data_IF_618444316015
#
_entry.id   IF_618444316015
#
_cell.length_a   1.000
_cell.length_b   1.000
_cell.length_c   1.000
_cell.angle_alpha   90.00
_cell.angle_beta   90.00
_cell.angle_gamma   90.00
#
_symmetry.space_group_name_H-M   'P 1'
#
loop_
_entity.id
_entity.type
_entity.pdbx_description
1 polymer ?
#
# COMPACT_ATOMS: atom_id res chain seq x y z
N UNK A 1 1.29 -5.56 -15.75
CA UNK A 1 0.79 -4.77 -16.05
C UNK A 1 -0.55 -4.15 -15.95
N UNK A 2 -1.32 -2.86 -14.99
CA UNK A 2 -2.56 -2.66 -14.82
C UNK A 2 -2.86 -2.10 -16.64
N UNK A 3 -4.09 -2.26 -17.19
CA UNK A 3 -4.31 -1.65 -18.92
C UNK A 3 -4.53 -0.37 -18.59
N UNK A 4 -4.95 0.58 -17.23
CA UNK A 4 -5.10 1.56 -17.11
C UNK A 4 -3.87 2.67 -16.62
N UNK A 5 -2.96 2.11 -17.08
CA UNK A 5 -1.23 3.21 -16.38
C UNK A 5 -0.49 2.97 -17.90
N UNK A 6 0.22 4.37 -17.95
CA UNK A 6 1.26 4.14 -19.01
C UNK A 6 2.12 3.05 -18.29
N UNK A 7 3.33 3.36 -19.48
CA UNK A 7 4.01 2.46 -19.29
C UNK A 7 5.19 2.83 -18.29
N UNK A 8 4.97 4.29 -19.04
CA UNK A 8 5.96 5.42 -18.53
C UNK A 8 5.85 5.18 -16.79
N UNK A 9 4.61 5.31 -16.39
CA UNK A 9 3.98 5.71 -14.91
C UNK A 9 4.30 4.02 -14.28
N UNK A 10 3.87 2.86 -14.62
CA UNK A 10 4.30 1.58 -14.27
C UNK A 10 5.62 1.60 -14.15
N UNK A 11 6.96 1.92 -15.01
CA UNK A 11 8.19 1.91 -14.64
C UNK A 11 8.34 2.86 -13.82
N UNK A 12 8.22 3.99 -13.55
CA UNK A 12 8.54 5.00 -11.99
C UNK A 12 8.17 4.26 -11.41
N UNK A 13 7.25 3.06 -11.54
CA UNK A 13 6.73 3.06 -9.81
C UNK A 13 7.45 2.01 -9.47
N UNK A 14 8.06 1.02 -10.41
CA UNK A 14 8.96 -0.07 -10.45
C UNK A 14 10.18 0.46 -9.85
N UNK A 15 10.33 1.16 -10.17
CA UNK A 15 11.85 2.28 -9.99
C UNK A 15 11.51 2.77 -8.65
N UNK A 16 10.71 3.94 -7.75
CA UNK A 16 10.60 4.05 -6.87
C UNK A 16 10.71 3.19 -6.04
N UNK A 17 9.71 1.94 -5.99
CA UNK A 17 9.68 0.78 -5.04
C UNK A 17 11.02 -0.29 -4.85
N UNK A 18 11.87 -0.33 -6.17
CA UNK A 18 13.28 -1.34 -5.98
C UNK A 18 13.71 -0.34 -5.10
N UNK A 19 14.30 0.84 -5.77
CA UNK A 19 14.98 1.93 -5.15
C UNK A 19 14.98 2.21 -3.69
N UNK A 20 13.73 2.64 -3.60
CA UNK A 20 13.55 2.83 -1.50
C UNK A 20 13.25 1.41 -0.97
N UNK A 21 13.37 -0.12 -1.80
CA UNK A 21 13.20 -0.99 -0.90
C UNK A 21 12.13 -1.18 0.12
N UNK A 22 11.17 -1.39 -0.82
CA UNK A 22 9.81 -0.83 -0.39
C UNK A 22 9.12 -2.59 -0.37
N UNK A 23 8.32 -2.88 0.56
CA UNK A 23 7.33 -4.15 1.10
C UNK A 23 6.01 -3.69 0.69
N UNK A 24 5.31 -4.23 -0.58
CA UNK A 24 4.28 -4.09 -0.49
C UNK A 24 2.96 -5.11 -0.24
N UNK A 25 1.55 -5.42 -0.36
CA UNK A 25 1.20 -5.53 -0.19
C UNK A 25 1.26 -6.94 -1.58
N UNK A 26 1.27 -7.72 -0.81
CA UNK A 26 1.92 -9.59 -1.83
C UNK A 26 3.00 -9.40 -2.18
N UNK A 27 3.91 -8.74 -1.23
CA UNK A 27 5.44 -9.30 -1.89
C UNK A 27 6.28 -7.97 -1.97
N UNK A 28 7.04 -8.29 -2.97
CA UNK A 28 8.35 -7.28 -3.22
C UNK A 28 8.24 -6.96 -4.55
N UNK A 29 6.84 -6.73 -5.29
CA UNK A 29 6.48 -6.64 -6.49
C UNK A 29 5.73 -5.18 -6.15
N UNK A 30 6.04 -4.08 -7.04
CA UNK A 30 5.54 -3.16 -6.92
C UNK A 30 3.96 -2.71 -6.57
N UNK A 31 3.39 -2.12 -4.95
CA UNK A 31 2.02 -2.18 -4.95
C UNK A 31 1.94 -1.63 -3.74
N UNK A 32 0.45 -0.65 -3.29
CA UNK A 32 0.59 -0.41 -2.04
C UNK A 32 1.20 -0.80 -0.87
N UNK A 33 0.85 -0.08 -0.22
CA UNK A 33 2.03 -0.21 0.96
C UNK A 33 0.92 0.20 2.21
N UNK A 34 -0.13 0.24 2.18
CA UNK A 34 -1.27 0.56 3.44
C UNK A 34 -2.48 0.31 2.38
N UNK A 35 -3.23 -0.19 3.44
CA UNK A 35 -4.72 -0.68 2.93
C UNK A 35 -5.58 -0.36 4.48
N UNK A 36 -6.45 0.63 3.38
CA UNK A 36 -7.86 0.74 4.29
C UNK A 36 -9.11 0.21 3.92
N UNK A 37 -10.04 -0.22 4.72
CA UNK A 37 -10.96 -0.37 4.54
C UNK A 37 -11.75 0.35 5.14
N UNK A 38 -13.41 0.75 4.06
CA UNK A 38 -14.55 1.23 4.30
C UNK A 38 -15.67 0.74 4.02
N UNK A 39 -16.51 0.09 5.52
CA UNK A 39 -17.73 -0.35 5.41
C UNK A 39 -18.87 0.90 5.34
N UNK A 40 -19.61 0.75 4.42
CA UNK A 40 -20.52 1.83 4.53
C UNK A 40 -22.06 0.67 5.09
N UNK A 41 -22.46 0.86 6.38
CA UNK A 41 -23.46 0.47 6.45
C UNK A 41 -25.12 0.96 6.10
N UNK A 42 -26.19 0.00 5.87
CA UNK A 42 -27.13 0.46 5.45
C UNK A 42 -28.08 1.14 6.34
N UNK A 43 -28.71 2.00 5.78
CA UNK A 43 -29.39 3.17 6.35
C UNK A 43 -28.54 4.77 7.13
N UNK A 44 -27.50 4.38 6.92
CA UNK A 44 -26.44 5.05 7.02
C UNK A 44 -25.69 6.04 6.16
N UNK A 45 -25.56 7.36 6.14
CA UNK A 45 -24.79 8.00 4.75
C UNK A 45 -23.14 7.92 5.73
N UNK A 46 -22.35 8.35 4.25
CA UNK A 46 -20.90 7.57 3.71
C UNK A 46 -20.01 8.48 5.18
N UNK A 47 -20.26 9.93 5.45
CA UNK A 47 -20.21 10.48 6.35
C UNK A 47 -20.43 10.13 7.78
N UNK A 48 -21.46 9.66 7.95
CA UNK A 48 -21.66 8.57 9.57
C UNK A 48 -21.30 7.73 9.71
N UNK A 49 -20.81 6.96 8.53
CA UNK A 49 -20.10 5.49 8.43
C UNK A 49 -18.57 5.59 8.56
N UNK A 50 -18.08 6.60 8.40
CA UNK A 50 -16.42 6.78 7.93
C UNK A 50 -16.01 8.32 8.14
N UNK A 51 -16.30 8.72 8.79
CA UNK A 51 -15.99 10.32 9.50
C UNK A 51 -16.00 11.69 8.01
N UNK A 52 -16.55 12.89 8.36
CA UNK A 52 -16.36 13.75 7.76
C UNK A 52 -15.95 14.05 6.93
N UNK A 53 -14.28 13.92 7.30
CA UNK A 53 -13.11 13.84 6.07
C UNK A 53 -13.10 12.93 5.36
N UNK A 54 -13.37 11.74 5.13
CA UNK A 54 -13.65 10.77 3.84
C UNK A 54 -14.46 10.38 3.55
N UNK A 55 -16.05 11.32 4.31
CA UNK A 55 -17.48 10.89 3.51
C UNK A 55 -17.42 12.05 2.19
N UNK A 56 -16.74 13.35 2.32
CA UNK A 56 -16.66 14.23 1.46
C UNK A 56 -15.51 14.45 0.72
N UNK A 57 -15.47 15.49 0.00
CA UNK A 57 -14.94 15.19 -1.40
C UNK A 57 -12.95 16.06 -0.44
N UNK A 58 -12.14 14.72 -0.86
CA UNK A 58 -10.97 15.18 0.35
C UNK A 58 -9.92 14.61 -1.13
N UNK A 59 -8.60 15.05 -0.19
CA UNK A 59 -7.54 14.69 -1.03
C UNK A 59 -6.90 13.85 0.54
N UNK A 60 -6.09 12.61 -0.10
CA UNK A 60 -5.64 12.11 0.88
C UNK A 60 -3.80 12.45 0.73
N UNK A 61 -3.63 13.79 1.71
CA UNK A 61 -2.19 14.24 2.00
C UNK A 61 -1.25 13.00 2.46
N UNK A 62 -1.18 12.22 2.79
CA UNK A 62 -0.57 11.03 3.11
C UNK A 62 0.07 10.41 2.28
N UNK A 63 -0.76 10.18 1.05
CA UNK A 63 -0.30 9.78 -0.28
C UNK A 63 0.61 9.83 -1.02
N UNK A 64 1.46 8.65 -1.77
CA UNK A 64 2.60 9.56 -2.70
C UNK A 64 2.01 9.84 -3.47
N UNK A 65 3.04 11.50 -4.33
CA UNK A 65 1.87 12.37 -5.41
C UNK A 65 2.39 11.81 -6.36
N UNK A 66 3.03 10.69 -6.53
CA UNK A 66 3.53 10.52 -8.06
C UNK A 66 3.46 9.10 -8.29
N UNK A 67 2.55 8.28 -7.38
CA UNK A 67 2.34 6.95 -7.13
C UNK A 67 0.80 6.93 -7.22
N UNK A 68 -0.44 5.18 -7.51
CA UNK A 68 -1.24 5.29 -7.46
C UNK A 68 -1.90 4.71 -6.63
N UNK A 69 -3.36 5.03 -6.44
CA UNK A 69 -3.85 4.54 -5.67
C UNK A 69 -5.17 3.57 -6.02
N UNK A 70 -5.00 2.42 -5.44
CA UNK A 70 -6.16 1.21 -6.03
C UNK A 70 -7.48 1.08 -5.06
N UNK A 71 -8.63 1.19 -5.77
CA UNK A 71 -10.16 1.37 -5.70
C UNK A 71 -10.63 0.26 -5.57
N UNK A 72 -11.10 -0.97 -4.99
CA UNK A 72 -12.26 -2.26 -5.12
C UNK A 72 -13.24 -1.58 -4.21
N UNK A 73 -14.28 -2.00 -4.50
CA UNK A 73 -15.70 -1.88 -4.18
C UNK A 73 -15.90 -3.20 -4.27
N UNK A 74 -16.62 -3.73 -3.42
CA UNK A 74 -17.46 -4.52 -3.26
C UNK A 74 -19.04 -4.48 -3.28
N UNK A 75 -19.85 -4.46 -4.15
CA UNK A 75 -21.32 -4.21 -4.07
C UNK A 75 -22.37 -5.27 -3.57
N UNK A 76 -23.08 -5.34 -2.41
CA UNK A 76 -24.15 -6.02 -2.49
C UNK A 76 -25.48 -5.61 -2.01
N UNK A 77 -25.93 -5.16 -3.77
CA UNK A 77 -27.09 -4.23 -4.03
C UNK A 77 -28.09 -5.09 -4.98
N UNK A 78 -29.28 -4.91 -4.58
CA UNK A 78 -30.39 -5.42 -5.29
C UNK A 78 -30.93 -4.89 -6.78
N UNK A 79 -31.34 -5.23 -7.57
CA UNK A 79 -31.73 -4.44 -8.81
C UNK A 79 -31.84 -2.92 -8.58
N UNK A 80 -32.04 -2.17 -9.65
CA UNK A 80 -32.87 -0.67 -9.38
C UNK A 80 -31.87 0.08 -8.31
N UNK A 81 -30.80 -0.23 -7.53
CA UNK A 81 -30.44 0.07 -6.37
C UNK A 81 -29.18 1.17 -6.95
N UNK A 82 -29.31 2.37 -6.02
CA UNK A 82 -28.25 3.55 -6.72
C UNK A 82 -26.85 3.39 -5.65
N UNK A 83 -25.81 2.47 -6.51
CA UNK A 83 -24.60 2.21 -5.53
C UNK A 83 -23.93 3.35 -5.13
N UNK A 84 -24.24 4.78 -6.09
CA UNK A 84 -23.72 6.37 -5.75
C UNK A 84 -22.67 6.04 -6.77
N UNK A 85 -21.49 7.68 -7.24
CA UNK A 85 -20.76 7.85 -8.06
C UNK A 85 -19.72 7.90 -7.01
N UNK A 86 -18.38 7.91 -7.97
CA UNK A 86 -16.77 8.09 -7.57
C UNK A 86 -16.92 9.33 -8.55
N UNK A 87 -16.32 10.22 -7.32
CA UNK A 87 -16.06 11.63 -8.17
C UNK A 87 -14.42 11.80 -8.01
N UNK A 88 -13.73 12.39 -9.11
CA UNK A 88 -12.53 12.33 -9.60
C UNK A 88 -12.90 14.34 -9.61
N UNK A 89 -12.89 15.26 -8.62
CA UNK A 89 -12.93 16.38 -9.13
C UNK A 89 -12.12 17.22 -9.41
N UNK A 90 -10.52 17.47 -9.41
CA UNK A 90 -10.12 17.49 -9.97
C UNK A 90 -10.18 17.49 -11.68
N UNK A 91 -10.41 16.74 -12.11
CA UNK A 91 -10.03 15.99 -13.40
C UNK A 91 -11.63 16.46 -14.13
N UNK A 92 -12.94 16.59 -13.10
CA UNK A 92 -14.38 16.90 -14.08
C UNK A 92 -15.00 15.73 -14.20
N UNK A 93 -14.34 14.38 -13.81
CA UNK A 93 -14.75 12.83 -13.84
C UNK A 93 -15.54 12.55 -12.89
N UNK A 94 -16.48 11.53 -13.20
CA UNK A 94 -17.13 10.80 -12.73
C UNK A 94 -17.64 9.75 -12.91
N UNK A 95 -17.38 7.98 -12.48
CA UNK A 95 -18.31 7.29 -12.20
C UNK A 95 -19.18 6.76 -11.63
N UNK A 96 -20.52 6.94 -12.50
CA UNK A 96 -21.10 6.11 -11.81
C UNK A 96 -21.46 4.14 -12.14
N UNK A 97 -21.72 4.17 -10.85
CA UNK A 97 -21.43 2.53 -11.07
C UNK A 97 -22.79 1.79 -10.98
N UNK A 98 -22.92 1.07 -12.13
CA UNK A 98 -23.84 0.29 -12.70
C UNK A 98 -24.29 -0.66 -11.60
N UNK A 99 -24.60 -1.91 -11.93
CA UNK A 99 -25.11 -2.64 -12.19
C UNK A 99 -24.07 -3.93 -11.98
N UNK A 100 -22.53 -3.52 -10.57
CA UNK A 100 -21.44 -4.80 -11.14
C UNK A 100 -21.15 -4.85 -9.30
N UNK A 101 -20.91 -5.98 -9.11
CA UNK A 101 -20.43 -6.44 -7.83
C UNK A 101 -18.81 -6.39 -7.22
N UNK A 102 -18.84 -6.33 -8.24
CA UNK A 102 -16.98 -5.64 -8.39
C UNK A 102 -16.64 -4.21 -8.84
N UNK A 103 -15.45 -3.25 -8.31
CA UNK A 103 -14.88 -2.17 -9.65
C UNK A 103 -14.00 -2.39 -8.53
N UNK A 104 -12.92 -2.42 -9.83
CA UNK A 104 -11.40 -1.44 -9.57
C UNK A 104 -11.33 0.03 -10.05
N UNK A 105 -10.76 1.05 -9.45
CA UNK A 105 -10.57 2.54 -10.00
C UNK A 105 -9.26 2.42 -9.09
N UNK A 106 -8.59 2.81 -10.51
CA UNK A 106 -7.06 3.34 -10.09
C UNK A 106 -7.05 4.90 -10.37
N UNK A 107 -6.57 6.12 -9.65
CA UNK A 107 -6.38 7.25 -9.58
C UNK A 107 -4.93 7.43 -8.42
N UNK A 108 -4.79 8.85 -8.54
CA UNK A 108 -4.02 9.52 -7.72
C UNK A 108 -5.13 10.04 -6.26
N UNK A 109 -4.59 9.16 -5.46
CA UNK A 109 -4.96 10.31 -4.05
C UNK A 109 -5.00 11.36 -3.52
N UNK A 110 -3.93 11.93 -3.65
CA UNK A 110 -3.74 13.01 -3.62
C UNK A 110 -4.63 14.41 -4.34
N UNK A 111 -5.45 13.61 -5.56
CA UNK A 111 -6.05 14.40 -6.25
C UNK A 111 -7.73 14.23 -5.96
N UNK A 112 -8.44 15.83 -5.64
CA UNK A 112 -9.46 15.34 -4.87
C UNK A 112 -10.68 14.71 -5.72
N UNK A 113 -11.00 13.91 -4.99
CA UNK A 113 -11.82 12.78 -5.04
C UNK A 113 -12.89 12.39 -4.00
N UNK A 114 -13.85 11.63 -4.18
CA UNK A 114 -14.40 11.08 -3.13
C UNK A 114 -16.16 9.95 -3.39
N UNK A 115 -16.63 9.35 -2.52
CA UNK A 115 -17.74 8.55 -2.88
C UNK A 115 -19.18 9.53 -2.56
N UNK A 116 -20.86 9.40 -3.57
CA UNK A 116 -21.82 9.84 -2.95
C UNK A 116 -22.44 8.88 -1.97
N UNK A 117 -23.37 8.85 -1.30
CA UNK A 117 -24.17 8.16 -0.67
C UNK A 117 -24.67 7.04 -1.98
N UNK A 118 -25.05 6.13 -1.33
CA UNK A 118 -26.06 4.84 -1.95
C UNK A 118 -27.09 5.10 -1.37
N UNK A 119 -27.90 4.69 -2.22
CA UNK A 119 -29.58 4.76 -2.44
C UNK A 119 -30.53 3.27 -3.11
N UNK A 120 -30.76 2.95 -1.92
CA UNK A 120 -31.29 1.76 -1.53
C UNK A 120 -32.89 1.50 -1.03
N UNK A 121 -33.62 0.54 -1.47
CA UNK A 121 -34.87 0.48 -0.76
C UNK A 121 -35.04 -0.57 0.21
N UNK A 122 -35.77 -0.15 1.40
CA UNK A 122 -35.35 -1.00 2.61
C UNK A 122 -35.94 -2.50 2.33
N UNK A 123 -36.65 -2.36 1.60
CA UNK A 123 -38.01 -3.96 0.87
C UNK A 123 -37.44 -4.17 0.15
N UNK A 124 -36.61 -4.26 -0.94
CA UNK A 124 -35.80 -4.55 -2.11
C UNK A 124 -34.69 -5.21 -1.41
N UNK A 125 -33.83 -4.08 -0.89
CA UNK A 125 -32.67 -5.29 -0.08
C UNK A 125 -33.11 -6.38 0.41
N UNK A 126 -33.97 -6.19 1.38
CA UNK A 126 -34.52 -7.33 2.26
C UNK A 126 -34.81 -8.47 1.43
N UNK A 127 -35.94 -8.48 0.49
CA UNK A 127 -36.33 -9.17 -0.65
C UNK A 127 -35.32 -9.97 -1.24
N UNK A 128 -34.05 -9.10 -1.74
CA UNK A 128 -33.10 -9.75 -2.46
C UNK A 128 -31.90 -10.59 -1.44
N UNK A 129 -31.82 -9.88 -0.08
CA UNK A 129 -31.34 -11.01 1.24
C UNK A 129 -31.77 -11.99 1.37
N UNK A 130 -32.69 -11.85 1.51
CA UNK A 130 -33.69 -13.51 1.73
C UNK A 130 -33.42 -14.35 0.40
N UNK A 131 -33.87 -13.74 -1.09
CA UNK A 131 -33.08 -14.62 -2.03
C UNK A 131 -32.10 -15.17 -2.08
N UNK A 132 -30.82 -14.61 -1.82
CA UNK A 132 -29.48 -14.83 -1.52
C UNK A 132 -29.17 -15.88 -0.05
N UNK A 133 -30.47 -16.20 0.77
CA UNK A 133 -30.36 -17.28 2.05
C UNK A 133 -29.64 -16.33 2.89
N UNK A 134 -29.06 -14.35 2.81
CA UNK A 134 -28.39 -14.17 3.36
C UNK A 134 -28.97 -13.29 4.90
N UNK A 135 -30.39 -12.86 4.82
CA UNK A 135 -31.39 -12.22 5.33
C UNK A 135 -31.01 -12.40 6.88
N UNK A 136 -30.70 -13.75 7.53
CA UNK A 136 -30.82 -13.90 8.82
C UNK A 136 -29.27 -13.67 9.09
N UNK A 137 -28.69 -14.13 8.32
CA UNK A 137 -27.14 -13.67 8.54
C UNK A 137 -26.75 -12.09 8.91
N UNK A 138 -27.17 -11.47 7.58
CA UNK A 138 -26.94 -10.23 7.56
C UNK A 138 -27.77 -8.96 8.79
N UNK A 139 -29.33 -9.62 9.36
CA UNK A 139 -30.01 -8.99 10.62
C UNK A 139 -28.91 -8.99 11.83
N UNK A 140 -28.52 -10.24 11.79
CA UNK A 140 -27.16 -10.62 12.81
C UNK A 140 -26.29 -9.78 13.13
N UNK A 141 -25.57 -9.01 11.79
CA UNK A 141 -24.19 -8.07 11.51
C UNK A 141 -24.65 -6.74 11.48
N UNK A 142 -23.52 -5.76 11.32
CA UNK A 142 -23.92 -4.71 11.06
C UNK A 142 -23.81 -4.24 9.99
N UNK A 143 -25.28 -5.18 9.20
CA UNK A 143 -25.55 -4.51 8.02
C UNK A 143 -24.74 -3.95 6.80
N UNK A 144 -23.75 -4.60 6.43
CA UNK A 144 -22.83 -3.90 5.40
C UNK A 144 -23.54 -3.95 4.27
N UNK A 145 -23.63 -3.02 3.23
CA UNK A 145 -24.09 -3.32 1.91
C UNK A 145 -23.08 -2.66 1.09
N UNK A 146 -21.66 -2.08 1.25
CA UNK A 146 -20.92 -1.72 0.16
C UNK A 146 -19.47 -1.80 1.51
N UNK A 147 -18.42 -2.72 0.70
CA UNK A 147 -16.72 -2.64 1.11
C UNK A 147 -16.28 -1.37 -0.13
N UNK A 148 -15.26 -1.32 0.68
CA UNK A 148 -14.13 -0.24 0.13
C UNK A 148 -12.80 -0.51 0.41
N UNK A 149 -12.27 -1.66 -0.55
CA UNK A 149 -10.38 -1.42 0.21
C UNK A 149 -9.67 -0.89 -0.97
N UNK A 150 -9.01 0.30 -0.08
CA UNK A 150 -8.37 1.52 -0.44
C UNK A 150 -6.98 0.96 -0.52
N UNK A 151 -6.07 0.83 -1.27
CA UNK A 151 -4.87 0.05 -1.32
C UNK A 151 -4.24 1.43 -2.31
N UNK A 152 -3.29 1.99 -0.82
CA UNK A 152 -2.24 2.95 -1.28
C UNK A 152 -1.21 3.04 -1.15
N UNK A 153 -0.19 3.36 -1.72
CA UNK A 153 1.43 4.14 -1.43
C UNK A 153 1.45 5.03 -0.34
N UNK A 154 1.92 4.87 1.02
CA UNK A 154 1.60 5.87 1.88
C UNK A 154 3.31 6.43 1.23
N UNK A 155 3.36 8.16 1.63
CA UNK A 155 4.63 8.68 1.51
C UNK A 155 5.59 8.73 2.21
N UNK A 156 5.57 8.09 3.13
CA UNK A 156 6.25 7.84 4.33
C UNK A 156 7.22 6.30 4.16
N UNK A 157 6.72 4.98 3.23
CA UNK A 157 7.01 3.86 2.25
C UNK A 157 8.00 4.09 1.70
N UNK A 158 7.88 5.54 0.81
CA UNK A 158 8.63 5.21 -0.17
C UNK A 158 9.80 6.51 -0.18
N UNK A 159 9.81 7.17 1.47
CA UNK A 159 11.02 8.34 1.83
C UNK A 159 12.11 7.11 1.70
N UNK A 160 12.90 7.45 1.22
CA UNK A 160 14.78 6.81 1.46
C UNK A 160 14.79 6.59 2.94
N UNK A 161 14.68 8.19 3.75
CA UNK A 161 14.66 7.74 5.37
C UNK A 161 13.50 7.62 6.52
N UNK A 162 12.68 7.22 5.65
CA UNK A 162 11.54 7.02 6.42
C UNK A 162 11.89 5.13 6.56
N UNK A 163 12.52 4.53 7.23
CA UNK A 163 12.70 3.38 7.43
C UNK A 163 11.57 2.20 8.05
N UNK A 164 10.86 1.40 7.21
CA UNK A 164 10.12 0.11 7.63
C UNK A 164 10.66 -0.33 8.68
N UNK A 165 10.24 -0.39 9.58
CA UNK A 165 10.75 -1.20 10.86
C UNK A 165 10.83 -2.80 10.30
N UNK A 166 11.43 -3.29 9.72
CA UNK A 166 11.80 -4.21 9.30
C UNK A 166 12.62 -5.52 10.56
N UNK A 167 13.30 -4.81 11.32
CA UNK A 167 14.08 -5.08 12.33
C UNK A 167 13.27 -4.80 13.74
N UNK A 168 13.51 -5.78 14.37
CA UNK A 168 14.00 -5.18 15.78
C UNK A 168 14.22 -3.84 16.38
N UNK A 169 13.47 -2.95 16.72
CA UNK A 169 13.89 -1.53 16.98
C UNK A 169 15.61 -1.60 17.67
N UNK A 170 16.96 -1.28 17.53
CA UNK A 170 18.09 -0.42 18.38
C UNK A 170 17.86 0.37 19.30
N UNK A 171 17.27 -0.46 20.62
CA UNK A 171 16.77 0.94 21.25
C UNK A 171 17.87 1.90 21.98
N UNK A 172 17.50 3.31 21.48
CA UNK A 172 18.02 4.18 22.21
C UNK A 172 17.10 5.55 22.22
N UNK A 173 16.57 5.73 23.17
CA UNK A 173 15.08 7.13 23.65
C UNK A 173 14.39 6.22 23.69
N UNK A 174 13.22 7.93 24.08
CA UNK A 174 12.02 7.48 25.15
C UNK A 174 10.96 7.26 23.74
N UNK A 175 10.97 7.27 22.93
CA UNK A 175 9.70 6.37 21.87
C UNK A 175 9.86 5.27 21.67
N UNK A 176 11.44 4.42 21.81
CA UNK A 176 11.91 3.61 21.42
C UNK A 176 11.58 2.47 23.02
N UNK A 177 12.15 2.85 24.00
CA UNK A 177 11.62 2.07 25.05
C UNK A 177 10.84 0.84 25.15
N UNK A 178 11.33 -0.39 25.40
CA UNK A 178 10.66 -1.79 25.22
C UNK A 178 9.54 -1.98 25.64
N UNK A 179 8.10 -1.51 25.41
CA UNK A 179 6.65 -1.50 26.43
C UNK A 179 6.57 -3.01 25.77
N UNK A 180 6.49 -3.91 26.80
CA UNK A 180 6.22 -5.35 26.54
C UNK A 180 4.99 -6.23 25.31
N UNK A 181 4.33 -5.13 25.13
CA UNK A 181 3.34 -5.19 24.08
C UNK A 181 4.11 -5.16 22.38
N UNK A 182 5.23 -4.81 22.68
CA UNK A 182 5.70 -4.45 20.77
C UNK A 182 6.52 -5.67 20.55
N UNK A 183 7.36 -6.06 21.95
CA UNK A 183 8.05 -7.49 22.35
C UNK A 183 7.35 -8.71 21.20
N UNK A 184 6.16 -8.89 21.28
CA UNK A 184 4.94 -9.58 20.37
C UNK A 184 4.66 -9.26 19.31
N UNK A 185 5.38 -7.82 18.71
CA UNK A 185 5.06 -7.67 17.24
C UNK A 185 5.77 -8.56 16.09
N UNK A 186 5.52 -9.19 15.39
CA UNK A 186 6.33 -10.14 14.30
C UNK A 186 6.68 -8.66 13.58
N UNK A 187 8.28 -9.41 12.90
CA UNK A 187 8.62 -8.60 12.46
C UNK A 187 9.36 -9.03 10.66
N UNK A 188 9.61 -8.27 10.13
CA UNK A 188 10.15 -8.76 8.94
C UNK A 188 11.56 -9.53 8.77
N UNK A 189 12.16 -9.34 9.13
CA UNK A 189 13.89 -9.78 9.81
C UNK A 189 13.50 -11.76 10.54
N UNK A 190 12.27 -11.76 11.17
CA UNK A 190 12.22 -13.03 11.97
C UNK A 190 11.03 -13.93 11.18
N UNK A 191 10.27 -12.97 10.76
CA UNK A 191 9.27 -13.50 10.52
C UNK A 191 8.56 -13.82 9.32
N UNK A 192 9.38 -12.96 8.15
CA UNK A 192 8.85 -12.38 7.16
C UNK A 192 9.63 -13.00 5.74
N UNK A 193 9.98 -14.58 5.45
CA UNK A 193 10.79 -15.23 4.68
C UNK A 193 9.62 -15.91 3.49
N UNK A 194 8.64 -16.27 4.58
CA UNK A 194 7.45 -16.63 3.59
C UNK A 194 6.69 -15.67 2.93
N UNK A 195 6.69 -14.85 3.23
CA UNK A 195 5.82 -13.43 3.15
C UNK A 195 7.02 -12.78 1.93
N UNK A 196 8.11 -12.92 2.18
CA UNK A 196 8.89 -12.11 0.87
C UNK A 196 9.35 -12.85 -0.40
N UNK A 197 8.59 -14.24 -0.32
CA UNK A 197 9.14 -14.93 -1.92
C UNK A 197 9.99 -16.01 -1.19
N UNK A 198 10.50 -16.53 0.17
CA UNK A 198 11.47 -17.14 0.66
C UNK A 198 12.71 -16.76 0.79
N UNK A 199 13.54 -17.51 1.31
CA UNK A 199 15.04 -17.21 1.52
C UNK A 199 15.98 -16.13 1.05
N UNK A 200 16.20 -16.19 -0.03
CA UNK A 200 16.79 -15.25 -1.00
C UNK A 200 16.36 -14.11 -1.67
N UNK A 201 14.73 -14.46 -1.18
CA UNK A 201 14.43 -12.35 -1.28
C UNK A 201 14.30 -11.72 -0.51
N UNK A 202 14.06 -12.80 0.84
CA UNK A 202 14.15 -12.25 2.51
C UNK A 202 15.58 -11.54 2.38
N UNK A 203 16.68 -12.84 2.27
CA UNK A 203 17.88 -11.95 2.67
C UNK A 203 18.50 -10.91 1.72
N UNK A 204 18.13 -11.17 0.28
CA UNK A 204 18.29 -9.39 -0.12
C UNK A 204 18.16 -8.21 0.60
N UNK A 205 16.35 -8.25 0.67
CA UNK A 205 15.43 -7.55 0.95
C UNK A 205 16.28 -6.57 2.61
N UNK A 206 17.03 -7.73 3.21
CA UNK A 206 17.37 -7.50 4.60
C UNK A 206 18.74 -7.08 4.53
N UNK A 207 19.53 -7.24 3.24
CA UNK A 207 20.85 -6.89 3.46
C UNK A 207 20.81 -5.14 2.42
N UNK A 208 19.39 -4.77 1.84
CA UNK A 208 19.13 -3.91 1.19
C UNK A 208 19.04 -2.85 2.10
N UNK A 209 18.19 -3.33 3.50
CA UNK A 209 17.85 -2.52 4.65
C UNK A 209 18.94 -2.24 5.58
N UNK A 210 19.83 -3.28 5.80
CA UNK A 210 20.84 -2.46 6.71
C UNK A 210 21.81 -1.76 5.81
N UNK A 211 21.86 -1.92 4.65
CA UNK A 211 23.21 -1.06 3.88
C UNK A 211 22.46 0.45 3.83
N UNK A 212 21.09 0.70 3.70
CA UNK A 212 20.38 2.12 3.60
C UNK A 212 20.06 2.33 4.56
N UNK A 213 20.47 1.59 6.30
CA UNK A 213 20.24 2.06 7.21
C UNK A 213 21.67 2.49 7.70
N UNK A 214 22.40 1.98 7.39
CA UNK A 214 24.04 2.46 7.38
C UNK A 214 24.28 3.48 6.47
N UNK A 215 23.97 3.90 5.15
CA UNK A 215 23.83 4.90 4.85
C UNK A 215 23.27 6.19 5.57
N UNK A 216 22.09 6.13 5.76
CA UNK A 216 21.21 6.75 6.22
C UNK A 216 22.01 7.80 7.85
N UNK A 217 22.22 6.75 8.34
CA UNK A 217 23.08 6.79 9.64
C UNK A 217 24.64 7.45 9.49
N UNK A 218 25.00 7.50 8.29
CA UNK A 218 26.44 8.32 7.83
C UNK A 218 25.93 9.54 7.69
N UNK A 219 24.63 9.70 6.53
CA UNK A 219 24.15 10.79 6.42
C UNK A 219 23.49 12.15 7.42
N UNK A 220 22.62 11.14 8.59
CA UNK A 220 21.98 12.17 9.70
C UNK A 220 23.18 12.59 10.87
N UNK A 221 24.56 11.43 10.73
CA UNK A 221 25.86 11.80 11.32
C UNK A 221 26.79 13.00 10.88
N UNK A 222 26.18 13.83 9.64
CA UNK A 222 27.12 14.67 8.54
C UNK A 222 28.21 13.96 8.42
N UNK A 223 28.55 12.61 8.24
CA UNK A 223 29.77 11.97 7.54
C UNK A 223 29.34 11.69 5.96
N UNK A 224 30.20 12.12 5.17
CA UNK A 224 30.82 12.06 3.55
C UNK A 224 31.21 10.87 3.60
N UNK A 225 30.72 9.57 2.64
CA UNK A 225 31.29 8.95 1.83
C UNK A 225 31.30 8.53 0.80
N UNK A 226 32.20 8.13 0.08
CA UNK A 226 32.34 7.52 -1.70
C UNK A 226 32.08 6.12 -2.06
N UNK A 227 31.48 5.41 -1.33
CA UNK A 227 30.68 4.38 -1.77
C UNK A 227 29.51 4.28 -2.07
N UNK A 228 29.05 3.19 -2.86
CA UNK A 228 27.62 3.02 -3.39
C UNK A 228 27.22 1.84 -2.52
N UNK A 229 25.70 1.91 -3.07
CA UNK A 229 24.77 0.65 -2.44
C UNK A 229 25.37 -0.39 -2.71
N UNK A 230 25.60 -0.66 -4.31
CA UNK A 230 26.05 -2.02 -4.50
C UNK A 230 27.14 -1.89 -4.73
N UNK A 231 28.33 -1.31 -4.52
CA UNK A 231 29.56 -1.74 -3.17
C UNK A 231 29.52 -2.53 -2.19
N UNK A 232 28.59 -1.74 -1.24
CA UNK A 232 28.24 -2.08 0.17
C UNK A 232 27.92 -3.27 -0.21
N UNK A 233 26.61 -4.10 -0.98
CA UNK A 233 26.25 -4.96 -0.96
C UNK A 233 26.93 -6.17 -1.80
N UNK A 234 27.76 -6.00 -2.49
CA UNK A 234 28.85 -6.56 -2.87
C UNK A 234 29.90 -7.50 -2.37
N UNK A 235 29.68 -6.51 -0.99
CA UNK A 235 30.99 -7.53 0.28
C UNK A 235 29.83 -8.27 0.86
N UNK A 236 28.83 -8.55 0.91
CA UNK A 236 28.01 -9.18 1.46
C UNK A 236 27.56 -10.51 0.61
N UNK A 237 27.01 -11.34 1.86
CA UNK A 237 26.83 -12.71 1.44
C UNK A 237 25.17 -13.50 2.31
N UNK A 238 25.03 -14.62 1.86
CA UNK A 238 24.09 -15.20 2.70
C UNK A 238 24.11 -16.52 2.23
N UNK A 239 23.82 -17.14 3.87
CA UNK A 239 23.77 -18.71 3.80
C UNK A 239 22.35 -19.48 3.56
N UNK A 240 22.62 -20.26 2.35
CA UNK A 240 21.48 -20.90 1.70
C UNK A 240 21.39 -22.13 2.46
N UNK A 241 20.10 -23.01 2.08
CA UNK A 241 19.52 -23.86 2.58
C UNK A 241 20.72 -25.40 2.88
N UNK A 242 21.29 -25.28 2.23
CA UNK A 242 22.64 -26.08 2.01
C UNK A 242 24.12 -25.41 2.99
N UNK A 243 24.09 -24.72 3.51
CA UNK A 243 24.96 -23.91 4.43
C UNK A 243 26.08 -23.30 3.55
N UNK A 244 25.66 -23.15 1.74
CA UNK A 244 26.36 -22.58 0.97
C UNK A 244 26.16 -21.04 0.66
N UNK A 245 27.58 -20.47 0.55
CA UNK A 245 27.53 -18.77 0.33
C UNK A 245 26.60 -18.73 -0.59
N UNK A 246 25.97 -17.71 -1.05
CA UNK A 246 24.99 -16.97 -1.69
C UNK A 246 25.39 -15.57 -1.83
N UNK A 247 26.13 -14.98 -2.92
CA UNK A 247 26.18 -13.72 -3.28
C UNK A 247 24.62 -12.70 -2.88
N UNK A 248 24.34 -11.52 -2.76
CA UNK A 248 23.47 -11.14 -2.82
C UNK A 248 23.01 -10.35 -4.12
N UNK A 249 21.84 -9.85 -4.51
CA UNK A 249 21.56 -9.04 -5.98
C UNK A 249 21.69 -7.93 -5.18
N UNK A 250 22.37 -7.20 -6.59
CA UNK A 250 22.70 -5.85 -6.21
C UNK A 250 21.51 -4.98 -6.85
N UNK A 251 21.33 -4.03 -6.28
CA UNK A 251 20.06 -2.87 -6.97
C UNK A 251 20.35 -2.66 -8.59
N UNK A 252 19.10 -2.89 -9.04
CA UNK A 252 18.92 -2.33 -10.26
C UNK A 252 19.58 -0.79 -10.54
N UNK A 253 18.88 0.28 -9.79
CA UNK A 253 19.05 2.15 -9.91
C UNK A 253 20.24 2.28 -8.90
N UNK A 254 21.22 1.84 -8.88
CA UNK A 254 22.55 2.76 -8.10
C UNK A 254 22.64 4.29 -8.58
N UNK A 255 21.82 5.34 -7.69
CA UNK A 255 22.00 6.88 -7.88
C UNK A 255 23.02 7.04 -8.12
N UNK A 256 24.14 6.84 -7.45
CA UNK A 256 25.48 7.02 -7.20
C UNK A 256 26.32 6.94 -8.50
N UNK A 257 25.95 5.80 -8.77
CA UNK A 257 27.14 5.20 -9.93
C UNK A 257 26.07 5.67 -11.22
N UNK A 258 24.92 6.04 -11.45
CA UNK A 258 24.01 6.35 -12.72
C UNK A 258 23.31 7.20 -12.27
N UNK A 259 23.80 8.96 -12.30
CA UNK A 259 22.91 10.05 -12.10
C UNK A 259 21.91 9.99 -12.79
N UNK A 260 22.30 9.62 -14.74
CA UNK A 260 21.50 9.60 -15.76
C UNK A 260 20.38 8.66 -16.00
N UNK A 261 20.69 7.54 -15.19
CA UNK A 261 19.61 6.71 -14.80
C UNK A 261 18.07 7.51 -14.69
N UNK A 262 17.91 8.49 -13.81
CA UNK A 262 16.56 9.17 -13.45
C UNK A 262 16.09 10.36 -14.39
N UNK A 263 17.60 10.90 -15.17
CA UNK A 263 16.88 12.07 -16.42
C UNK A 263 16.45 11.33 -17.41
N UNK A 264 16.14 9.75 -17.68
CA UNK A 264 15.47 9.25 -18.78
C UNK A 264 14.10 9.23 -18.35
N UNK A 265 13.54 9.38 -17.32
CA UNK A 265 12.70 9.53 -16.34
C UNK A 265 11.48 10.89 -16.34
N UNK A 266 12.77 11.72 -16.63
CA UNK A 266 12.34 13.61 -15.79
C UNK A 266 12.32 13.77 -17.56
#
# INVERSE_FOLDING_TARGET
>A
MPTCMSKFEHAMWEFLHSDNNVVGFGGLEANGTSCQVNITLYGNSLIKSIDDRQGNLHPDQHNHRGLFTLLTLLLQLPPGSDSGSFCLAQHGLYVRIGNHAIIFIVFKGVSIHGTSDLTISKEDLRLYLIELGFWELWQKGDQGVRLAFINYTALQAYMIFAQLSMTPPLTFGNEGAPVAHKEKFLNFAQHGTEILGGRGPHANQMAREAVYAFINALSHSLITHNFTVNQLLGQLSWRGDKGEEQALELVKYDIISDPKGMLKFC
#
